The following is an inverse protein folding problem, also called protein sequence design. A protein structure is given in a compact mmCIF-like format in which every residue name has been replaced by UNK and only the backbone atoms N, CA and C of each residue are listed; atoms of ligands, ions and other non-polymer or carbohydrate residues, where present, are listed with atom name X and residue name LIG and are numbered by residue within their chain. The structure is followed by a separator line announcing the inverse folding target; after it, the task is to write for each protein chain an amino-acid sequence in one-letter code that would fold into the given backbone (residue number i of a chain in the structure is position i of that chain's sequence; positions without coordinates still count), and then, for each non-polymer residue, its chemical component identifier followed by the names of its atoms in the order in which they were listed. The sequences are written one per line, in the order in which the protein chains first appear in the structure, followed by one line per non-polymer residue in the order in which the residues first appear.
data_IF_183581372210
#
_entry.id   IF_183581372210
#
_cell.length_a   1.000
_cell.length_b   1.000
_cell.length_c   1.000
_cell.angle_alpha   90.00
_cell.angle_beta   90.00
_cell.angle_gamma   90.00
#
_symmetry.space_group_name_H-M   'P 1'
#
loop_
_entity.id
_entity.type
_entity.pdbx_description
1 polymer ?
#
# COMPACT_ATOMS: atom_id res chain seq x y z
N UNK A 1 2.82 11.78 -14.74
CA UNK A 1 4.56 11.62 -14.42
C UNK A 1 4.68 10.44 -14.20
N UNK A 2 6.41 10.32 -13.37
CA UNK A 2 6.85 9.07 -13.66
C UNK A 2 6.48 8.54 -11.93
N UNK A 3 6.43 7.09 -12.13
CA UNK A 3 6.21 6.08 -10.86
C UNK A 3 7.62 6.39 -10.30
N UNK A 4 7.21 6.07 -8.58
CA UNK A 4 8.53 6.34 -8.04
C UNK A 4 9.35 5.09 -7.38
N UNK A 5 8.94 3.66 -8.15
CA UNK A 5 8.95 2.31 -7.89
C UNK A 5 9.72 2.03 -8.72
N UNK A 6 10.35 2.50 -9.98
CA UNK A 6 11.55 1.29 -10.47
C UNK A 6 12.41 1.18 -10.23
N UNK A 7 13.21 1.59 -9.09
CA UNK A 7 14.03 1.13 -8.06
C UNK A 7 13.88 -0.21 -7.53
N UNK A 8 12.46 -0.83 -7.02
CA UNK A 8 11.58 -1.44 -6.44
C UNK A 8 11.73 -2.58 -7.00
N UNK A 9 11.38 -2.41 -8.44
CA UNK A 9 11.83 -3.54 -9.69
C UNK A 9 12.88 -4.32 -9.50
N UNK A 10 13.63 -3.52 -9.16
CA UNK A 10 15.20 -4.17 -9.34
C UNK A 10 16.02 -4.27 -8.12
N UNK A 11 14.68 -4.40 -6.96
CA UNK A 11 15.54 -5.18 -5.10
C UNK A 11 14.57 -6.52 -5.57
N UNK A 12 15.77 -7.62 -4.71
CA UNK A 12 15.15 -8.81 -4.11
C UNK A 12 13.85 -8.89 -3.91
N UNK A 13 13.12 -8.75 -2.80
CA UNK A 13 11.68 -8.38 -2.33
C UNK A 13 10.60 -8.60 -3.87
N UNK A 14 11.33 -7.66 -5.19
CA UNK A 14 10.06 -8.11 -6.45
C UNK A 14 10.69 -8.97 -7.22
N UNK A 15 11.98 -9.61 -6.96
CA UNK A 15 12.33 -10.68 -8.31
C UNK A 15 12.27 -11.67 -7.42
N UNK A 16 11.59 -11.80 -6.08
CA UNK A 16 11.53 -13.30 -5.37
C UNK A 16 10.10 -13.58 -5.86
N UNK A 17 10.13 -15.29 -6.41
CA UNK A 17 8.96 -16.24 -6.58
C UNK A 17 8.26 -16.50 -5.68
N UNK A 18 6.94 -16.61 -5.87
CA UNK A 18 6.23 -17.24 -4.61
C UNK A 18 6.15 -18.81 -4.83
N UNK A 19 6.47 -19.52 -5.78
CA UNK A 19 6.12 -20.43 -6.26
C UNK A 19 6.56 -21.65 -5.48
N UNK A 20 7.52 -21.64 -4.63
CA UNK A 20 8.22 -22.37 -3.53
C UNK A 20 8.01 -22.13 -1.74
N UNK A 21 7.30 -20.78 -1.87
CA UNK A 21 6.95 -20.59 -0.54
C UNK A 21 5.73 -21.22 0.28
N UNK A 22 5.44 -20.98 1.15
CA UNK A 22 4.85 -21.82 2.01
C UNK A 22 3.78 -20.38 1.86
N UNK A 23 2.61 -20.46 2.30
CA UNK A 23 1.22 -19.92 2.46
C UNK A 23 1.62 -18.59 3.38
N UNK A 24 2.13 -18.93 4.52
CA UNK A 24 2.39 -17.81 5.46
C UNK A 24 3.34 -16.43 4.79
N UNK A 25 4.58 -17.13 4.08
CA UNK A 25 5.77 -16.50 3.52
C UNK A 25 5.32 -15.57 2.72
N UNK A 26 4.49 -16.25 1.59
CA UNK A 26 3.68 -15.35 0.51
C UNK A 26 2.75 -14.50 1.13
N UNK A 27 2.09 -14.95 2.38
CA UNK A 27 1.25 -13.40 2.95
C UNK A 27 2.40 -12.69 3.30
N UNK A 28 3.47 -12.80 4.14
CA UNK A 28 4.51 -11.87 3.86
C UNK A 28 5.08 -11.17 3.26
N UNK A 29 5.91 -11.76 2.23
CA UNK A 29 6.53 -11.13 1.31
C UNK A 29 5.54 -9.95 0.22
N UNK A 30 3.98 -10.56 0.25
CA UNK A 30 2.83 -9.41 -0.25
C UNK A 30 2.69 -8.53 0.64
N UNK A 31 2.91 -8.78 1.83
CA UNK A 31 2.67 -7.54 2.78
C UNK A 31 4.17 -6.42 2.89
N UNK A 32 5.02 -7.12 2.65
CA UNK A 32 6.27 -6.11 2.55
C UNK A 32 6.17 -5.62 1.42
N UNK A 33 6.14 -6.05 0.10
CA UNK A 33 5.57 -5.58 -1.34
C UNK A 33 4.83 -4.10 -1.22
N UNK A 34 3.71 -4.63 -0.71
CA UNK A 34 2.30 -3.48 -0.59
C UNK A 34 3.14 -2.31 0.28
N UNK A 35 3.82 -2.44 1.62
CA UNK A 35 4.17 -1.48 2.37
C UNK A 35 5.53 -0.56 1.67
N UNK A 36 6.36 -1.51 0.84
CA UNK A 36 7.59 -0.76 0.27
C UNK A 36 7.16 -0.25 -1.13
N UNK A 37 5.59 -0.02 -1.55
CA UNK A 37 5.68 0.29 -2.81
C UNK A 37 5.18 1.55 -2.23
N UNK A 38 3.81 1.55 -0.81
CA UNK A 38 3.38 2.98 -0.19
C UNK A 38 4.26 3.66 0.59
N UNK A 39 4.99 2.95 1.13
CA UNK A 39 6.44 4.36 1.51
C UNK A 39 7.03 5.10 0.37
N UNK A 40 7.19 4.30 -0.69
CA UNK A 40 7.53 5.26 -2.17
C UNK A 40 6.68 6.36 -2.27
N UNK A 41 5.20 5.98 -2.36
CA UNK A 41 4.37 7.01 -2.63
C UNK A 41 4.10 8.00 -1.73
N UNK A 42 4.35 7.66 -0.43
CA UNK A 42 4.13 8.46 0.49
C UNK A 42 3.25 9.13 0.87
N UNK A 43 1.60 8.43 0.79
CA UNK A 43 0.12 9.13 0.70
C UNK A 43 -0.15 9.82 2.11
N UNK A 44 -0.30 10.97 2.15
CA UNK A 44 -0.35 12.13 3.14
C UNK A 44 -2.18 12.12 2.92
N UNK A 45 -2.44 12.51 1.85
CA UNK A 45 -4.01 12.73 1.84
C UNK A 45 -4.62 12.17 0.27
N UNK A 46 -5.88 12.07 -0.01
CA UNK A 46 -6.21 12.14 -1.47
C UNK A 46 -6.13 12.59 -2.19
N UNK A 47 -4.50 12.54 -2.90
CA UNK A 47 -4.24 13.73 -3.84
C UNK A 47 -3.83 12.47 -5.05
N UNK A 48 -3.86 13.36 -5.85
CA UNK A 48 -3.18 12.49 -7.37
C UNK A 48 -2.26 11.18 -7.22
N UNK A 49 -1.61 11.26 -6.05
CA UNK A 49 -0.39 10.54 -6.05
C UNK A 49 -1.44 8.92 -5.45
N UNK A 50 -2.68 9.24 -4.81
CA UNK A 50 -3.34 8.04 -4.20
C UNK A 50 -3.74 7.62 -5.79
N UNK A 51 -4.08 8.16 -6.81
CA UNK A 51 -5.08 7.44 -7.77
C UNK A 51 -3.65 6.79 -8.92
N UNK A 52 -2.32 7.50 -8.68
CA UNK A 52 -1.47 6.84 -8.53
C UNK A 52 -0.91 4.90 -8.87
N UNK A 53 -0.80 5.46 -7.15
CA UNK A 53 -0.14 3.98 -6.67
C UNK A 53 -1.28 3.02 -7.28
N UNK A 54 -2.05 3.15 -7.66
CA UNK A 54 -3.31 2.12 -7.59
C UNK A 54 -2.83 1.61 -9.71
N UNK A 55 -2.19 2.25 -9.98
CA UNK A 55 -1.71 2.32 -11.51
C UNK A 55 0.07 1.70 -11.62
N UNK A 56 0.65 1.87 -10.31
CA UNK A 56 1.47 1.37 -10.72
C UNK A 56 2.39 -0.05 -10.83
N UNK A 57 3.08 -0.52 -11.83
CA UNK A 57 3.40 -1.36 -12.85
C UNK A 57 4.20 -2.60 -10.90
N UNK A 58 4.61 -1.77 -10.15
CA UNK A 58 5.23 -2.83 -9.28
C UNK A 58 4.32 -3.81 -8.75
N UNK A 59 2.88 -3.30 -8.59
CA UNK A 59 1.82 -3.80 -8.02
C UNK A 59 1.09 -4.69 -9.23
N UNK A 60 1.62 -4.94 -10.18
CA UNK A 60 1.40 -5.92 -11.29
C UNK A 60 1.90 -7.43 -11.28
N UNK A 61 2.91 -7.30 -10.48
CA UNK A 61 3.94 -8.35 -10.16
C UNK A 61 3.19 -9.14 -8.95
N UNK A 62 2.45 -8.73 -8.08
CA UNK A 62 1.54 -9.26 -6.84
C UNK A 62 0.29 -8.77 -6.67
N UNK A 63 -0.52 -8.99 -6.79
CA UNK A 63 -2.25 -8.82 -7.16
C UNK A 63 -2.49 -8.62 -5.68
N UNK A 64 -2.03 -9.82 -4.49
CA UNK A 64 -2.20 -9.80 -3.01
C UNK A 64 -2.14 -8.38 -2.39
N UNK A 65 -0.41 -7.76 -2.60
CA UNK A 65 0.09 -6.50 -2.72
C UNK A 65 -0.65 -5.32 -2.92
N UNK A 66 -1.18 -5.77 -4.70
CA UNK A 66 -2.67 -5.04 -5.02
C UNK A 66 -3.59 -4.62 -4.13
N UNK A 67 -4.14 -5.48 -3.66
CA UNK A 67 -5.34 -5.94 -2.66
C UNK A 67 -5.13 -4.98 -1.76
N UNK A 68 -4.07 -5.21 -0.67
CA UNK A 68 -3.39 -4.87 0.18
C UNK A 68 -3.54 -3.26 0.48
N UNK A 69 -2.54 -2.84 -0.78
CA UNK A 69 -3.14 -1.08 -1.17
C UNK A 69 -4.37 -0.71 -1.04
N UNK A 70 -5.21 -1.67 -2.07
CA UNK A 70 -6.28 -1.10 -2.42
C UNK A 70 -7.27 -1.13 -0.96
N UNK A 71 -7.42 -2.10 -0.17
CA UNK A 71 -7.97 -2.18 0.83
C UNK A 71 -7.67 -1.22 2.00
N UNK A 72 -6.46 -0.63 2.29
CA UNK A 72 -5.80 0.27 3.30
C UNK A 72 -6.41 1.54 2.57
N UNK A 73 -6.34 2.29 1.54
CA UNK A 73 -6.13 3.40 0.93
C UNK A 73 -8.19 3.52 0.84
N UNK A 74 -8.30 2.73 -0.34
CA UNK A 74 -9.95 3.04 -0.97
C UNK A 74 -10.89 2.98 0.10
N UNK A 75 -10.46 1.52 0.90
CA UNK A 75 -11.75 1.10 2.16
C UNK A 75 -11.20 1.43 3.62
N UNK A 76 -10.11 1.10 4.13
CA UNK A 76 -9.70 1.79 5.52
C UNK A 76 -9.94 3.48 5.94
N UNK A 77 -8.89 3.92 4.28
CA UNK A 77 -8.75 5.53 4.52
C UNK A 77 -9.85 6.12 4.07
N UNK A 78 -10.78 5.87 2.99
CA UNK A 78 -11.71 6.39 2.73
C UNK A 78 -12.85 6.20 4.41
N UNK A 79 -12.94 5.74 4.90
CA UNK A 79 -13.74 5.44 5.86
C UNK A 79 -13.37 6.38 7.20
N UNK A 80 -12.15 6.11 7.30
CA UNK A 80 -11.56 6.95 8.47
C UNK A 80 -11.81 8.54 7.64
N UNK A 81 -11.78 8.66 6.98
CA UNK A 81 -11.59 10.21 6.20
C UNK A 81 -13.04 10.84 6.36
N UNK A 82 -14.17 9.93 6.46
CA UNK A 82 -15.06 10.70 6.54
C UNK A 82 -15.54 10.60 8.07
N UNK A 83 -15.16 10.02 9.07
CA UNK A 83 -15.33 9.69 10.63
C UNK A 83 -14.87 10.62 11.33
N UNK A 84 -13.75 11.63 10.67
CA UNK A 84 -12.57 12.42 11.31
C UNK A 84 -13.47 13.90 11.22
N UNK A 85 -14.16 13.85 10.08
CA UNK A 85 -15.20 15.24 10.70
C UNK A 85 -15.75 15.41 11.65
N UNK A 86 -16.68 14.27 12.04
CA UNK A 86 -17.35 14.27 12.94
C UNK A 86 -16.92 14.01 14.23
N UNK A 87 -15.49 13.16 14.28
CA UNK A 87 -14.86 12.27 15.40
C UNK A 87 -13.19 12.76 15.04
N UNK A 88 -13.21 13.58 15.70
CA UNK A 88 -11.44 14.22 15.41
C UNK A 88 -10.86 13.24 15.84
N UNK A 89 -10.97 12.25 16.70
CA UNK A 89 -10.49 11.71 17.87
C UNK A 89 -9.85 10.36 17.00
N UNK A 90 -10.94 10.08 15.92
CA UNK A 90 -9.69 9.41 14.85
C UNK A 90 -8.42 9.28 13.95
N UNK A 91 -8.33 11.31 14.04
CA UNK A 91 -7.28 11.71 13.32
C UNK A 91 -6.28 10.75 13.38
N UNK A 92 -5.67 10.23 14.50
CA UNK A 92 -4.64 9.31 14.98
C UNK A 92 -4.23 8.30 14.23
N UNK A 93 -5.34 7.59 13.93
CA UNK A 93 -5.40 6.04 13.06
C UNK A 93 -5.81 6.51 11.64
N UNK A 94 -6.31 7.96 11.55
CA UNK A 94 -6.18 7.79 9.86
C UNK A 94 -4.95 8.28 9.39
N UNK A 95 -4.31 9.07 10.28
CA UNK A 95 -2.81 9.61 9.91
C UNK A 95 -1.61 8.32 9.43
N UNK A 96 -1.73 7.24 10.50
CA UNK A 96 -1.45 5.42 10.70
C UNK A 96 -1.95 4.91 9.09
N UNK A 97 -3.08 4.72 9.23
CA UNK A 97 -3.41 3.78 7.78
C UNK A 97 -3.04 4.64 6.63
N UNK A 98 -2.55 6.09 6.41
CA UNK A 98 -2.26 6.62 5.38
C UNK A 98 -0.87 6.69 5.15
N UNK A 99 -0.20 6.16 6.12
CA UNK A 99 1.15 6.23 6.36
C UNK A 99 1.89 4.49 6.07
N UNK A 100 0.25 3.60 6.21
CA UNK A 100 0.63 2.09 5.58
C UNK A 100 1.44 1.48 7.37
N UNK A 101 0.98 2.00 8.24
CA UNK A 101 1.25 1.95 9.39
C UNK A 101 1.04 0.85 10.53
N UNK A 102 -0.67 0.07 9.82
CA UNK A 102 -1.44 -0.52 10.21
C UNK A 102 -1.88 -1.29 9.29
N UNK A 103 -0.62 -2.63 9.33
CA UNK A 103 -1.18 -4.27 8.45
C UNK A 103 -0.73 -5.35 9.35
#
# INVERSE_FOLDING_TARGET
MSSPTPKLLKADLFKSSSENLTDDERIDLSNQRAYAVAKAYNILDLTPKFWQIHQDMALSLDHAAHTLISIQYNIAGAIFAMFVSDQPEYQPLLDRILRFEVS
#
